data_IF_302599130271
#
_entry.id   IF_302599130271
#
_cell.length_a   1.000
_cell.length_b   1.000
_cell.length_c   1.000
_cell.angle_alpha   90.00
_cell.angle_beta   90.00
_cell.angle_gamma   90.00
#
_symmetry.space_group_name_H-M   'P 1'
#
loop_
_entity.id
_entity.type
_entity.pdbx_description
1 polymer ?
#
# COMPACT_ATOMS: atom_id res chain seq x y z
N UNK A 1 17.85 5.88 4.49
CA UNK A 1 18.05 5.92 3.09
C UNK A 1 17.92 7.42 2.41
N UNK A 2 19.14 7.99 1.64
CA UNK A 2 19.36 9.76 1.22
C UNK A 2 18.08 10.15 0.06
N UNK A 3 17.75 11.19 0.09
CA UNK A 3 16.76 11.53 -0.72
C UNK A 3 16.78 11.14 -2.40
N UNK A 4 18.10 11.44 -2.60
CA UNK A 4 19.02 10.77 -3.91
C UNK A 4 18.73 9.78 -4.62
N UNK A 5 18.46 8.77 -3.79
CA UNK A 5 18.52 7.92 -4.91
C UNK A 5 16.81 6.96 -5.01
N UNK A 6 15.94 8.03 -4.74
CA UNK A 6 14.39 7.86 -5.67
C UNK A 6 14.24 8.41 -6.55
N UNK A 7 14.91 9.20 -7.14
CA UNK A 7 14.85 10.05 -8.37
C UNK A 7 15.66 9.69 -9.73
N UNK A 8 16.53 9.04 -9.45
CA UNK A 8 17.34 7.77 -10.32
C UNK A 8 17.49 6.59 -11.03
N UNK A 9 16.69 6.13 -10.17
CA UNK A 9 16.52 4.88 -10.23
C UNK A 9 14.95 4.51 -10.15
N UNK A 10 13.91 5.50 -10.30
CA UNK A 10 12.44 4.95 -10.40
C UNK A 10 11.71 4.21 -11.10
N UNK A 11 12.20 4.15 -12.37
CA UNK A 11 11.81 2.54 -13.08
C UNK A 11 11.98 1.63 -12.45
N UNK A 12 13.17 1.18 -11.99
CA UNK A 12 14.04 -0.06 -11.32
C UNK A 12 13.29 -0.10 -9.98
N UNK A 13 13.11 0.54 -9.56
CA UNK A 13 12.16 0.63 -7.87
C UNK A 13 10.91 0.28 -7.80
N UNK A 14 9.93 0.44 -8.99
CA UNK A 14 8.76 0.63 -9.53
C UNK A 14 8.93 -1.12 -9.26
N UNK A 15 9.24 -1.68 -10.40
CA UNK A 15 9.33 -2.76 -10.51
C UNK A 15 9.36 -3.88 -9.40
N UNK A 16 9.97 -3.49 -8.23
CA UNK A 16 9.67 -4.40 -7.31
C UNK A 16 8.82 -3.45 -5.88
N UNK A 17 8.05 -2.92 -6.43
CA UNK A 17 6.73 -2.61 -5.66
C UNK A 17 5.68 -4.20 -6.08
N UNK A 18 5.18 -4.05 -4.45
CA UNK A 18 4.17 -4.48 -4.46
C UNK A 18 3.05 -4.36 -3.62
N UNK A 19 1.77 -3.99 -4.29
CA UNK A 19 1.05 -3.80 -3.14
C UNK A 19 -0.71 -4.52 -3.22
N UNK A 20 -1.04 -4.63 -1.72
CA UNK A 20 -1.96 -5.77 -1.87
C UNK A 20 -2.81 -5.45 -0.93
N UNK A 21 -4.40 -5.58 -0.95
CA UNK A 21 -5.68 -5.72 -0.39
C UNK A 21 -5.85 -6.47 0.23
N UNK A 22 -5.82 -6.78 1.78
CA UNK A 22 -6.47 -7.68 2.45
C UNK A 22 -8.12 -7.17 2.12
N UNK A 23 -9.32 -7.55 1.45
CA UNK A 23 -10.53 -6.90 1.29
C UNK A 23 -11.27 -7.12 2.35
N UNK A 24 -11.12 -7.56 3.55
CA UNK A 24 -12.02 -8.57 4.63
C UNK A 24 -11.96 -7.45 5.41
N UNK A 25 -10.67 -6.48 5.92
CA UNK A 25 -10.34 -5.94 6.85
C UNK A 25 -9.93 -4.38 5.72
N UNK A 26 -10.09 -4.20 4.67
CA UNK A 26 -9.71 -3.38 4.15
C UNK A 26 -8.12 -2.55 4.38
N UNK A 27 -7.44 -3.00 4.68
CA UNK A 27 -6.08 -2.95 4.74
C UNK A 27 -5.21 -3.27 3.63
N UNK A 28 -4.41 -2.00 3.48
CA UNK A 28 -3.32 -2.38 2.25
C UNK A 28 -2.31 -2.44 2.60
N UNK A 29 -1.03 -3.25 2.37
CA UNK A 29 0.24 -3.47 2.18
C UNK A 29 1.09 -3.16 1.19
N UNK A 30 1.69 -2.40 1.54
CA UNK A 30 2.92 -1.84 0.70
C UNK A 30 4.25 -2.30 0.46
N UNK A 31 4.92 -3.94 -0.10
CA UNK A 31 5.92 -3.84 -0.05
C UNK A 31 6.99 -3.83 -1.08
N UNK A 32 8.47 -4.08 -0.87
CA UNK A 32 9.00 -4.01 -1.58
C UNK A 32 9.64 -5.91 -1.88
N UNK A 33 9.80 -5.91 -2.82
CA UNK A 33 10.62 -7.15 -3.18
C UNK A 33 12.02 -7.68 -2.87
N UNK A 34 12.66 -6.73 -2.54
CA UNK A 34 14.17 -6.80 -2.44
C UNK A 34 14.81 -5.39 -2.15
N UNK A 35 15.80 -5.54 -1.35
CA UNK A 35 16.47 -4.33 -1.06
C UNK A 35 17.56 -3.92 -2.09
N UNK A 36 17.65 -3.23 -3.40
CA UNK A 36 18.82 -3.18 -3.82
C UNK A 36 20.14 -3.33 -3.45
N UNK A 37 20.49 -4.16 -3.42
CA UNK A 37 22.05 -4.67 -2.84
C UNK A 37 22.47 -5.35 -4.50
N UNK A 38 23.86 -5.32 -4.61
CA UNK A 38 24.47 -5.53 -5.44
C UNK A 38 25.17 -6.80 -4.85
N UNK A 39 24.91 -7.70 -3.74
CA UNK A 39 25.67 -8.84 -3.14
C UNK A 39 24.28 -10.11 -3.39
N UNK A 40 25.08 -11.16 -3.49
CA UNK A 40 24.44 -12.46 -3.22
C UNK A 40 23.89 -12.77 -2.46
N UNK A 41 23.03 -11.75 -1.46
CA UNK A 41 22.95 -11.79 -0.20
C UNK A 41 21.22 -12.30 -0.06
N UNK A 42 21.12 -12.91 1.01
CA UNK A 42 18.87 -13.24 0.53
C UNK A 42 18.41 -11.82 1.66
N UNK A 43 18.42 -11.01 0.82
CA UNK A 43 17.65 -9.50 1.29
C UNK A 43 16.56 -9.45 0.76
N UNK A 44 15.85 -9.98 1.64
CA UNK A 44 13.95 -10.34 2.01
C UNK A 44 14.05 -8.68 2.73
N UNK A 45 13.17 -7.80 2.10
CA UNK A 45 12.49 -6.77 2.93
C UNK A 45 11.39 -6.75 3.95
N UNK A 46 11.92 -6.89 5.18
CA UNK A 46 11.30 -7.47 6.33
C UNK A 46 10.30 -6.23 6.68
N UNK A 47 9.74 -5.16 6.03
CA UNK A 47 9.32 -4.29 6.27
C UNK A 47 8.32 -3.82 5.21
N UNK A 48 7.07 -3.69 5.88
CA UNK A 48 5.69 -3.40 4.90
C UNK A 48 4.93 -1.85 5.67
N UNK A 49 4.68 -0.65 4.83
CA UNK A 49 3.49 -0.26 4.94
C UNK A 49 2.40 -0.69 5.16
N UNK A 50 1.91 -0.51 5.92
CA UNK A 50 -0.03 -0.41 5.73
C UNK A 50 -0.55 0.40 5.87
N UNK A 51 -1.93 0.71 5.02
CA UNK A 51 -2.77 1.75 5.08
C UNK A 51 -3.84 1.21 5.44
N UNK A 52 -4.90 1.90 5.91
CA UNK A 52 -6.21 1.56 6.08
C UNK A 52 -6.97 2.74 6.78
N UNK A 53 -8.43 2.49 6.96
CA UNK A 53 -9.73 3.78 6.28
C UNK A 53 -10.65 3.10 7.57
N UNK A 54 -11.25 3.57 8.45
CA UNK A 54 -12.39 3.32 8.89
C UNK A 54 -13.49 4.45 8.42
N UNK A 55 -14.94 4.48 9.17
CA UNK A 55 -16.18 5.37 9.13
C UNK A 55 -16.39 5.78 7.35
N UNK A 56 -16.59 4.26 6.86
CA UNK A 56 -17.23 4.16 5.33
C UNK A 56 -17.20 3.01 5.19
N UNK A 57 -19.42 3.31 4.75
CA UNK A 57 -19.85 1.86 4.27
C UNK A 57 -19.75 0.94 2.84
N UNK A 58 -19.09 -0.31 3.10
CA UNK A 58 -18.67 -0.56 1.33
C UNK A 58 -17.92 -0.24 0.68
N UNK A 59 -16.64 0.12 0.68
CA UNK A 59 -15.80 1.61 0.15
C UNK A 59 -15.65 0.64 -1.31
N UNK A 60 -14.91 0.82 -2.10
CA UNK A 60 -13.92 0.64 -2.95
C UNK A 60 -12.44 1.29 -2.69
N UNK A 61 -11.55 0.41 -2.90
CA UNK A 61 -10.18 0.53 -2.54
C UNK A 61 -9.26 1.08 -4.02
N UNK A 62 -8.23 1.75 -4.55
CA UNK A 62 -7.86 1.57 -5.11
C UNK A 62 -6.02 2.07 -4.57
N UNK A 63 -5.13 0.74 -5.00
CA UNK A 63 -3.71 0.72 -4.63
C UNK A 63 -2.87 1.49 -5.73
N UNK A 64 -3.63 2.04 -6.58
CA UNK A 64 -2.54 2.86 -7.42
C UNK A 64 -3.31 4.10 -7.71
N UNK A 65 -2.75 4.84 -8.92
CA UNK A 65 -3.44 5.97 -8.97
C UNK A 65 -4.23 5.59 -10.72
N UNK A 66 -3.81 4.78 -11.46
CA UNK A 66 -4.46 4.24 -12.28
C UNK A 66 -5.85 4.75 -12.73
N UNK A 67 -6.74 4.35 -11.55
CA UNK A 67 -8.28 4.60 -12.02
C UNK A 67 -8.51 5.82 -11.61
N UNK A 68 -7.62 7.04 -11.26
CA UNK A 68 -7.94 7.90 -10.33
C UNK A 68 -8.42 8.91 -11.48
N UNK A 69 -8.03 8.66 -13.27
CA UNK A 69 -8.40 9.82 -13.87
C UNK A 69 -9.68 9.32 -14.76
N UNK A 70 -9.82 7.87 -14.77
CA UNK A 70 -11.24 7.28 -14.78
C UNK A 70 -12.93 7.91 -13.49
N UNK A 71 -12.15 8.09 -12.67
CA UNK A 71 -13.41 8.81 -11.65
C UNK A 71 -13.13 10.30 -12.10
N UNK A 72 -12.31 11.14 -12.11
CA UNK A 72 -12.40 12.07 -12.56
C UNK A 72 -13.03 12.31 -13.24
N UNK A 73 -13.70 11.54 -14.36
CA UNK A 73 -14.44 11.51 -15.54
C UNK A 73 -15.99 11.26 -15.48
N UNK A 74 -15.80 10.82 -14.12
CA UNK A 74 -17.32 9.94 -13.26
C UNK A 74 -17.57 8.85 -14.10
N UNK A 75 -16.28 8.03 -14.83
CA UNK A 75 -16.69 6.87 -15.01
C UNK A 75 -16.47 5.95 -13.80
N UNK A 76 -16.68 4.73 -13.73
CA UNK A 76 -17.06 3.56 -12.70
C UNK A 76 -15.09 2.89 -12.77
N UNK A 77 -15.23 3.00 -11.38
CA UNK A 77 -13.97 2.39 -10.96
C UNK A 77 -14.01 0.83 -10.27
N UNK A 78 -13.03 -0.01 -10.05
CA UNK A 78 -13.06 -1.19 -9.17
C UNK A 78 -12.18 -1.18 -8.20
N UNK A 79 -12.31 -2.02 -7.35
CA UNK A 79 -11.36 -2.39 -5.99
C UNK A 79 -10.02 -2.66 -6.51
N UNK A 80 -8.74 -2.50 -6.60
CA UNK A 80 -7.54 -3.06 -6.86
C UNK A 80 -7.23 -4.04 -5.46
N UNK A 81 -7.39 -5.29 -5.86
CA UNK A 81 -6.33 -6.47 -4.89
C UNK A 81 -5.05 -6.30 -4.98
N UNK A 82 -4.68 -6.49 -5.94
CA UNK A 82 -2.96 -6.75 -6.00
C UNK A 82 -2.97 -6.05 -7.14
N UNK A 83 -1.79 -4.83 -7.01
CA UNK A 83 -1.06 -4.15 -8.05
C UNK A 83 0.42 -3.99 -7.64
N UNK A 84 1.02 -5.05 -8.74
CA UNK A 84 2.72 -5.22 -9.19
C UNK A 84 3.16 -3.94 -9.74
N UNK A 85 4.74 -3.12 -9.66
CA UNK A 85 5.66 -2.76 -10.35
C UNK A 85 4.86 -1.43 -10.27
N UNK A 86 4.16 -0.99 -9.64
CA UNK A 86 3.51 0.65 -9.08
C UNK A 86 4.16 1.24 -8.23
N UNK A 87 4.11 2.41 -8.68
CA UNK A 87 3.75 3.53 -6.85
C UNK A 87 2.67 3.19 -6.27
N UNK A 88 2.91 2.38 -5.09
CA UNK A 88 1.76 2.40 -4.03
C UNK A 88 0.79 3.91 -3.82
N UNK A 89 -0.26 3.59 -4.30
CA UNK A 89 -1.46 4.69 -3.06
C UNK A 89 -2.74 4.30 -2.66
N UNK A 90 -3.37 5.02 -1.78
CA UNK A 90 -3.95 3.89 -1.03
C UNK A 90 -5.30 5.47 -1.23
N UNK A 91 -6.15 4.86 -2.25
CA UNK A 91 -7.23 5.71 -2.20
C UNK A 91 -8.48 4.55 -1.52
N UNK A 92 -9.78 5.49 -1.22
CA UNK A 92 -11.15 5.21 -0.83
C UNK A 92 -12.01 5.63 -1.18
N UNK A 93 -12.68 4.94 -2.10
CA UNK A 93 -14.15 5.34 -2.78
C UNK A 93 -15.42 4.97 -1.77
N UNK A 94 -16.42 5.63 -1.87
CA UNK A 94 -17.86 4.92 -0.85
C UNK A 94 -18.94 6.37 -1.39
N UNK A 95 -20.02 6.08 -1.67
CA UNK A 95 -20.97 6.69 -1.78
C UNK A 95 -21.61 7.35 -0.74
N UNK A 96 -21.65 8.11 -0.39
CA UNK A 96 -22.74 8.86 1.03
C UNK A 96 -23.63 9.74 0.53
N UNK A 97 -24.33 9.18 1.63
CA UNK A 97 -25.96 10.64 1.53
C UNK A 97 -25.54 11.42 2.58
N UNK A 98 -25.27 12.78 1.98
CA UNK A 98 -25.31 13.73 3.26
C UNK A 98 -26.72 14.45 3.72
N UNK A 99 -27.31 14.44 4.34
CA UNK A 99 -28.36 15.23 4.61
C UNK A 99 -28.15 17.06 5.34
N UNK A 100 -28.63 17.69 4.57
CA UNK A 100 -28.36 19.13 5.21
C UNK A 100 -28.10 19.51 6.71
N UNK A 101 -27.14 19.91 6.71
CA UNK A 101 -26.25 20.17 7.98
C UNK A 101 -25.71 18.73 9.03
N UNK A 102 -25.67 17.44 7.87
CA UNK A 102 -25.12 16.64 8.85
C UNK A 102 -23.32 16.60 8.40
N UNK A 103 -22.79 15.74 8.74
CA UNK A 103 -20.99 15.98 9.03
C UNK A 103 -21.01 14.36 9.42
N UNK A 104 -20.16 13.91 8.68
CA UNK A 104 -19.73 12.74 8.46
C UNK A 104 -17.67 12.87 8.86
N UNK A 105 -17.33 12.01 9.30
CA UNK A 105 -16.33 12.25 9.86
C UNK A 105 -15.43 10.41 9.69
N UNK A 106 -14.48 10.35 8.82
CA UNK A 106 -13.71 9.49 8.30
C UNK A 106 -12.10 10.13 8.49
N UNK A 107 -11.50 8.91 8.99
CA UNK A 107 -10.00 9.06 9.19
C UNK A 107 -9.13 8.02 8.66
N UNK A 108 -8.29 8.34 7.77
CA UNK A 108 -7.09 7.56 7.15
C UNK A 108 -5.92 7.42 7.96
N UNK A 109 -4.82 6.16 8.15
CA UNK A 109 -4.51 5.90 9.12
C UNK A 109 -3.05 5.12 8.49
N UNK A 110 -2.40 5.60 7.94
CA UNK A 110 -0.56 4.88 7.43
C UNK A 110 -0.01 4.48 8.81
N UNK A 111 0.32 3.15 8.85
CA UNK A 111 1.07 2.17 10.26
C UNK A 111 1.99 1.70 8.96
N UNK A 112 3.43 2.21 9.42
CA UNK A 112 4.62 1.54 8.98
C UNK A 112 4.65 0.05 10.07
N UNK A 113 4.64 -1.25 9.17
CA UNK A 113 5.20 -2.26 10.16
C UNK A 113 6.37 -2.86 9.59
N UNK A 114 7.26 -3.20 10.89
CA UNK A 114 8.67 -3.76 10.70
C UNK A 114 8.67 -5.29 11.26
N UNK A 115 8.62 -5.83 10.24
CA UNK A 115 9.29 -7.58 10.92
C UNK A 115 10.94 -7.52 11.02
N UNK A 116 10.98 -8.48 12.27
CA UNK A 116 12.14 -8.85 13.23
C UNK A 116 12.18 -10.38 12.02
N UNK A 117 13.61 -10.54 12.13
CA UNK A 117 14.02 -12.36 11.84
C UNK A 117 14.03 -12.65 13.29
N UNK A 118 13.11 -14.26 13.55
CA UNK A 118 13.46 -14.52 14.90
C UNK A 118 15.59 -14.69 14.89
N UNK A 119 16.11 -14.76 16.02
CA UNK A 119 17.19 -14.87 16.21
C UNK A 119 17.50 -16.37 16.11
N UNK A 120 18.59 -16.94 15.20
CA UNK A 120 18.95 -18.09 15.26
C UNK A 120 18.98 -18.90 16.21
N UNK A 121 18.15 -19.11 17.30
CA UNK A 121 17.99 -20.22 18.73
C UNK A 121 18.93 -20.91 18.09
N UNK A 122 20.51 -20.87 19.37
CA UNK A 122 21.66 -21.39 19.10
C UNK A 122 21.51 -23.00 19.76
N UNK A 123 20.96 -23.77 19.05
CA UNK A 123 21.14 -25.25 19.06
C UNK A 123 22.52 -25.27 19.83
N UNK A 124 22.78 -25.41 21.02
CA UNK A 124 23.67 -25.78 21.71
C UNK A 124 23.38 -27.24 22.66
N UNK A 125 23.67 -28.70 21.49
CA UNK A 125 23.53 -29.47 22.51
C UNK A 125 25.00 -29.71 22.86
#
# INVERSE_FOLDING_TARGET
MTPGTQNELSCLVDAYKKNELDFRSGVATYTMSSRLTDKAEPSEALSATTAWSYGLDAPLYLLSSLQVSAFRKGRQIQSELDVHGRRGAYFVSAELTLSAGEERIGALSPMLIRARRPSPTSLQG
#
